data_IF_407512165839
#
_entry.id   IF_407512165839
#
_cell.length_a   1.000
_cell.length_b   1.000
_cell.length_c   1.000
_cell.angle_alpha   90.00
_cell.angle_beta   90.00
_cell.angle_gamma   90.00
#
_symmetry.space_group_name_H-M   'P 1'
#
loop_
_entity.id
_entity.type
_entity.pdbx_description
1 polymer ?
#
# COMPACT_ATOMS: atom_id res chain seq x y z
N UNK A 1 -51.49 2.00 11.20
CA UNK A 1 -50.48 1.94 12.06
C UNK A 1 -50.43 0.78 11.27
N UNK A 2 -48.84 0.94 10.38
CA UNK A 2 -48.11 -0.03 9.91
C UNK A 2 -47.06 -0.41 11.01
N UNK A 3 -46.16 -1.64 11.54
CA UNK A 3 -45.50 -1.79 12.50
C UNK A 3 -44.21 -1.26 11.32
N UNK A 4 -43.39 -0.43 12.66
CA UNK A 4 -42.35 -0.77 11.82
C UNK A 4 -41.02 -1.59 12.78
N UNK A 5 -40.67 -2.62 11.33
CA UNK A 5 -39.90 -3.83 11.81
C UNK A 5 -38.61 -3.43 11.82
N UNK A 6 -37.69 -3.10 13.05
CA UNK A 6 -36.35 -3.13 13.19
C UNK A 6 -35.46 -3.96 13.13
N UNK A 7 -35.63 -5.30 12.31
CA UNK A 7 -34.80 -5.66 11.65
C UNK A 7 -33.84 -4.72 10.61
N UNK A 8 -32.64 -4.61 11.33
CA UNK A 8 -31.55 -4.51 9.92
C UNK A 8 -31.07 -5.64 9.89
N UNK A 9 -31.36 -6.19 8.91
CA UNK A 9 -31.15 -7.10 8.01
C UNK A 9 -29.87 -6.74 7.44
N UNK A 10 -28.48 -7.04 8.74
CA UNK A 10 -27.15 -6.45 8.59
C UNK A 10 -26.98 -7.73 7.30
N UNK A 11 -27.16 -7.59 5.70
CA UNK A 11 -26.80 -8.18 4.97
C UNK A 11 -25.35 -7.59 4.34
N UNK A 12 -24.41 -8.74 4.75
CA UNK A 12 -23.09 -8.37 4.39
C UNK A 12 -23.19 -8.73 2.82
N UNK A 13 -23.15 -7.49 2.07
CA UNK A 13 -22.92 -7.54 0.77
C UNK A 13 -22.01 -7.90 0.16
N UNK A 14 -21.51 -8.76 -1.06
CA UNK A 14 -20.27 -8.58 -1.57
C UNK A 14 -19.07 -7.97 -0.97
N UNK A 15 -19.02 -6.73 -1.37
CA UNK A 15 -18.41 -5.32 -1.55
C UNK A 15 -18.20 -5.29 -0.49
N UNK A 16 -18.64 -5.70 0.72
CA UNK A 16 -18.38 -5.66 2.26
C UNK A 16 -17.22 -6.44 2.65
N UNK A 17 -17.43 -7.81 1.98
CA UNK A 17 -16.10 -8.78 2.00
C UNK A 17 -15.05 -8.69 1.12
N UNK A 18 -15.49 -8.25 0.00
CA UNK A 18 -14.17 -7.64 -1.23
C UNK A 18 -13.34 -6.51 -0.20
N UNK A 19 -14.23 -5.54 0.16
CA UNK A 19 -13.59 -4.71 1.08
C UNK A 19 -12.75 -5.17 2.45
N UNK A 20 -12.98 -6.24 2.78
CA UNK A 20 -12.39 -6.97 3.99
C UNK A 20 -11.10 -7.38 3.45
N UNK A 21 -11.30 -8.61 2.49
CA UNK A 21 -10.24 -8.74 1.51
C UNK A 21 -8.98 -7.67 1.28
N UNK A 22 -9.67 -6.91 0.64
CA UNK A 22 -8.40 -6.00 0.07
C UNK A 22 -7.93 -5.23 1.03
N UNK A 23 -8.88 -4.78 2.56
CA UNK A 23 -7.90 -4.12 3.64
C UNK A 23 -6.69 -4.78 4.38
N UNK A 24 -7.41 -6.49 4.51
CA UNK A 24 -6.76 -7.38 5.28
C UNK A 24 -5.54 -7.27 4.37
N UNK A 25 -5.26 -7.36 3.38
CA UNK A 25 -4.29 -8.17 2.21
C UNK A 25 -3.19 -6.96 2.47
N UNK A 26 -4.19 -5.75 2.37
CA UNK A 26 -3.22 -4.19 2.19
C UNK A 26 -2.58 -4.22 3.71
N UNK A 27 -2.98 -4.34 4.90
CA UNK A 27 -2.58 -4.13 6.21
C UNK A 27 -1.43 -5.17 6.61
N UNK A 28 -1.08 -6.73 5.77
CA UNK A 28 -0.48 -7.97 5.85
C UNK A 28 0.58 -7.08 4.95
N UNK A 29 0.35 -6.92 4.02
CA UNK A 29 1.93 -6.17 3.06
C UNK A 29 2.76 -5.32 3.66
N UNK A 30 1.58 -4.27 4.58
CA UNK A 30 2.18 -2.79 5.20
C UNK A 30 2.93 -3.13 6.35
N UNK A 31 2.69 -3.97 7.45
CA UNK A 31 3.37 -4.87 8.43
C UNK A 31 4.13 -5.76 8.08
N UNK A 32 4.31 -6.45 7.04
CA UNK A 32 5.54 -6.98 6.29
C UNK A 32 6.50 -6.54 5.81
N UNK A 33 5.99 -5.31 5.50
CA UNK A 33 7.25 -4.38 4.50
C UNK A 33 7.76 -3.51 5.55
N UNK A 34 7.30 -3.08 6.46
CA UNK A 34 7.88 -2.16 7.66
C UNK A 34 8.64 -3.31 8.76
N UNK A 35 7.72 -3.69 9.06
CA UNK A 35 8.67 -5.17 9.66
C UNK A 35 10.14 -5.84 9.17
N UNK A 36 10.15 -6.17 7.86
CA UNK A 36 11.27 -6.41 7.27
C UNK A 36 12.26 -5.27 7.20
N UNK A 37 11.61 -3.85 6.64
CA UNK A 37 12.70 -2.70 6.78
C UNK A 37 12.94 -1.91 8.19
N UNK A 38 12.47 -2.58 9.16
CA UNK A 38 12.92 -2.30 10.89
C UNK A 38 13.76 -3.30 10.92
N UNK A 39 13.68 -4.78 11.08
CA UNK A 39 14.88 -5.38 10.60
C UNK A 39 16.38 -5.16 10.09
N UNK A 40 15.66 -5.19 9.01
CA UNK A 40 16.97 -4.74 7.68
C UNK A 40 17.65 -3.73 8.69
N UNK A 41 17.41 -2.47 9.02
CA UNK A 41 18.20 -1.05 9.38
C UNK A 41 18.86 -1.39 10.57
N UNK A 42 17.76 -2.33 11.55
CA UNK A 42 18.89 -2.69 12.94
C UNK A 42 19.75 -3.37 12.38
N UNK A 43 20.18 -4.24 11.77
CA UNK A 43 21.23 -4.80 11.22
C UNK A 43 22.66 -4.46 10.93
N UNK A 44 23.90 -3.73 11.74
CA UNK A 44 25.02 -2.47 11.87
C UNK A 44 25.78 -2.82 10.19
N UNK A 45 25.56 -4.41 9.72
CA UNK A 45 26.03 -4.66 8.07
C UNK A 45 25.37 -4.24 7.19
N UNK A 46 23.83 -3.06 7.60
CA UNK A 46 23.04 -2.96 6.28
C UNK A 46 23.14 -1.08 6.85
N UNK A 47 24.17 -0.98 7.41
CA UNK A 47 24.49 0.72 7.63
C UNK A 47 24.89 1.11 6.50
N UNK A 48 23.58 2.65 5.91
CA UNK A 48 24.21 3.06 4.55
C UNK A 48 23.88 1.96 3.62
N UNK A 49 23.24 0.99 3.85
CA UNK A 49 22.76 0.81 2.23
C UNK A 49 20.85 0.14 2.21
N UNK A 50 20.48 0.54 1.03
CA UNK A 50 19.18 0.56 1.00
C UNK A 50 18.35 -1.03 0.79
N UNK A 51 17.56 -1.57 1.36
CA UNK A 51 16.68 -2.62 1.46
C UNK A 51 16.20 -3.34 -0.30
N UNK A 52 16.80 -4.39 -0.25
CA UNK A 52 16.47 -5.27 -1.27
C UNK A 52 16.11 -6.47 -1.37
N UNK A 53 15.29 -6.98 0.09
CA UNK A 53 14.96 -8.11 0.32
C UNK A 53 13.25 -8.44 1.00
N UNK A 54 13.52 -9.71 0.84
CA UNK A 54 11.95 -9.94 0.73
C UNK A 54 10.69 -9.06 -0.51
N UNK A 55 9.46 -8.50 0.25
CA UNK A 55 9.19 -7.99 -1.07
C UNK A 55 9.46 -6.38 -1.34
N UNK A 56 10.28 -6.09 -0.80
CA UNK A 56 11.13 -4.98 -1.32
C UNK A 56 11.53 -4.82 -2.45
N UNK A 57 11.73 -6.54 -2.92
CA UNK A 57 12.54 -6.97 -4.04
C UNK A 57 11.59 -7.11 -5.21
N UNK A 58 10.31 -6.18 -4.99
CA UNK A 58 8.99 -6.81 -6.14
C UNK A 58 8.38 -5.13 -6.45
N UNK A 59 9.08 -4.31 -5.21
CA UNK A 59 8.73 -2.85 -5.21
C UNK A 59 8.94 -2.10 -4.25
N UNK A 60 9.75 -1.43 -4.68
CA UNK A 60 10.43 -0.19 -3.60
C UNK A 60 9.54 0.62 -2.47
N UNK A 61 8.82 0.55 -3.24
CA UNK A 61 7.69 0.91 -1.65
C UNK A 61 6.67 0.25 -1.27
N UNK A 62 6.83 -0.90 -1.11
CA UNK A 62 5.39 -2.12 -0.89
C UNK A 62 4.87 -1.60 0.33
N UNK A 63 5.38 -1.02 1.39
CA UNK A 63 4.39 -0.51 2.26
C UNK A 63 3.30 0.52 1.92
N UNK A 64 3.72 1.43 1.07
CA UNK A 64 2.52 2.52 0.63
C UNK A 64 1.47 1.73 -0.34
N UNK A 65 1.77 0.58 -1.09
CA UNK A 65 1.12 -0.31 -1.89
C UNK A 65 -0.10 -1.11 -0.80
N UNK A 66 0.36 -1.43 0.50
CA UNK A 66 -0.40 -1.61 1.61
C UNK A 66 -0.95 -0.87 2.12
N UNK A 67 -0.93 0.20 2.58
CA UNK A 67 -1.72 1.52 2.92
C UNK A 67 -2.70 2.01 2.03
N UNK A 68 -2.58 2.43 0.38
CA UNK A 68 -3.47 2.51 -0.54
C UNK A 68 -4.43 1.42 -0.99
N UNK A 69 -4.32 -0.06 -0.04
CA UNK A 69 -5.20 -1.03 -0.44
C UNK A 69 -5.58 -1.19 1.14
N UNK A 70 -5.27 -0.38 2.47
CA UNK A 70 -6.03 -0.76 3.34
C UNK A 70 -7.41 0.65 3.17
N UNK A 71 -6.64 2.01 2.15
CA UNK A 71 -7.89 3.27 2.74
C UNK A 71 -9.09 2.66 1.40
N UNK A 72 -8.96 1.65 0.38
CA UNK A 72 -9.69 1.32 -0.63
C UNK A 72 -10.62 0.21 0.17
N UNK A 73 -9.87 -0.60 0.87
CA UNK A 73 -10.76 -1.55 1.58
C UNK A 73 -11.83 -0.79 2.50
N UNK A 74 -11.00 0.08 3.08
CA UNK A 74 -12.03 1.17 4.08
C UNK A 74 -13.51 1.07 3.10
N UNK A 75 -13.05 1.91 2.11
CA UNK A 75 -14.13 2.64 1.38
C UNK A 75 -15.04 1.63 0.74
N UNK A 76 -15.00 0.27 0.57
CA UNK A 76 -15.79 -0.74 -0.29
C UNK A 76 -16.62 -1.08 0.69
N UNK A 77 -15.42 -1.12 2.34
CA UNK A 77 -16.20 -1.77 3.26
C UNK A 77 -17.63 -1.01 3.75
N UNK A 78 -17.34 0.39 3.51
CA UNK A 78 -17.99 1.60 3.91
C UNK A 78 -19.47 1.28 2.80
N UNK A 79 -18.99 1.22 1.90
CA UNK A 79 -19.75 1.79 0.60
C UNK A 79 -21.04 1.59 0.46
N UNK A 80 -21.56 0.25 0.97
CA UNK A 80 -23.07 -0.43 0.80
C UNK A 80 -23.65 0.48 1.82
N UNK A 81 -23.27 0.75 3.19
CA UNK A 81 -24.29 1.77 3.85
C UNK A 81 -24.69 2.84 3.39
N UNK A 82 -23.56 3.75 2.03
CA UNK A 82 -24.24 5.14 1.76
C UNK A 82 -24.81 5.62 0.95
N UNK A 83 -25.69 6.68 1.34
CA UNK A 83 -26.84 6.78 0.57
C UNK A 83 -26.49 8.17 -0.45
N UNK A 84 -27.50 8.36 -0.88
CA UNK A 84 -27.02 9.76 -1.82
C UNK A 84 -25.67 9.82 -2.83
N UNK A 85 -25.69 10.81 -2.31
CA UNK A 85 -24.11 11.43 -2.89
C UNK A 85 -22.79 11.05 -1.67
N UNK A 86 -22.81 10.51 -0.59
CA UNK A 86 -22.15 10.43 0.34
C UNK A 86 -20.83 9.38 -0.36
N UNK A 87 -21.02 8.15 -1.22
CA UNK A 87 -19.83 7.80 -1.70
C UNK A 87 -18.97 8.72 -2.25
N UNK A 88 -19.35 9.75 -2.98
CA UNK A 88 -18.71 11.16 -3.57
C UNK A 88 -17.34 11.56 -2.28
N UNK A 89 -18.20 11.88 -1.18
CA UNK A 89 -17.39 12.61 0.12
C UNK A 89 -16.21 11.25 0.75
N UNK A 90 -16.84 10.43 0.57
CA UNK A 90 -15.84 8.87 1.17
C UNK A 90 -14.98 8.78 0.27
N UNK A 91 -15.04 8.79 -1.01
CA UNK A 91 -13.81 8.74 -2.16
C UNK A 91 -12.85 9.50 -1.88
N UNK A 92 -13.14 10.72 -1.02
CA UNK A 92 -12.16 11.80 -1.16
C UNK A 92 -10.82 11.20 -0.20
N UNK A 93 -11.19 10.83 1.26
CA UNK A 93 -10.06 9.61 1.96
C UNK A 93 -9.33 9.12 0.89
N UNK A 94 -9.29 7.80 0.07
CA UNK A 94 -8.63 6.99 -0.13
C UNK A 94 -8.17 7.64 -1.41
N UNK A 95 -8.64 8.85 -1.99
CA UNK A 95 -7.89 10.02 -3.46
C UNK A 95 -6.88 10.38 -2.44
N UNK A 96 -7.39 11.34 -1.31
CA UNK A 96 -6.72 11.82 -0.40
C UNK A 96 -4.64 11.55 -0.13
N UNK A 97 -4.76 10.40 0.40
CA UNK A 97 -4.22 9.51 0.65
C UNK A 97 -3.32 8.63 -0.49
N UNK A 98 -3.88 8.50 -1.72
CA UNK A 98 -3.33 7.93 -2.63
C UNK A 98 -2.27 9.06 -3.57
N UNK A 99 -2.69 10.49 -3.08
CA UNK A 99 -2.41 11.66 -4.18
C UNK A 99 -1.05 11.73 -2.71
N UNK A 100 -1.01 12.26 -1.74
CA UNK A 100 -0.11 12.62 -0.49
C UNK A 100 1.15 11.14 -1.00
N UNK A 101 0.96 10.39 -1.23
CA UNK A 101 1.77 9.11 -0.97
C UNK A 101 2.64 9.27 -2.68
N UNK A 102 1.73 9.59 -3.86
CA UNK A 102 2.28 9.14 -4.94
C UNK A 102 2.84 10.32 -5.66
N UNK A 103 2.37 11.66 -5.11
CA UNK A 103 2.81 12.65 -5.82
C UNK A 103 3.21 14.11 -4.55
N UNK A 104 3.12 13.65 -3.46
CA UNK A 104 3.39 14.97 -2.38
C UNK A 104 4.61 14.21 -1.60
N UNK A 105 4.06 13.83 -0.37
CA UNK A 105 4.73 13.46 0.80
C UNK A 105 5.43 12.59 0.53
N UNK A 106 4.93 11.34 -0.02
CA UNK A 106 5.30 9.75 -0.21
C UNK A 106 6.63 9.59 -1.15
N UNK A 107 6.02 8.75 -2.40
CA UNK A 107 7.31 8.57 -3.33
C UNK A 107 8.14 9.48 -3.74
N UNK A 108 7.79 10.83 -3.85
CA UNK A 108 9.03 11.76 -4.44
C UNK A 108 10.30 12.20 -3.45
N UNK A 109 9.60 12.68 -1.88
CA UNK A 109 10.96 12.69 -1.40
C UNK A 109 11.55 11.49 -0.64
N UNK A 110 11.20 10.37 -0.85
CA UNK A 110 11.63 9.21 -0.42
C UNK A 110 12.71 8.74 -1.38
N UNK A 111 12.54 8.87 -2.77
CA UNK A 111 13.19 8.61 -3.98
C UNK A 111 14.37 9.71 -3.92
N UNK A 112 14.07 10.98 -3.71
CA UNK A 112 14.88 11.70 -3.85
C UNK A 112 15.96 12.03 -2.84
N UNK A 113 15.44 11.83 -2.06
CA UNK A 113 16.85 11.18 -0.46
C UNK A 113 17.68 9.93 -1.00
N UNK A 114 16.86 8.90 -1.42
CA UNK A 114 17.63 7.89 -1.34
C UNK A 114 18.87 8.20 -2.84
N UNK A 115 18.11 8.58 -3.42
CA UNK A 115 19.05 9.41 -5.27
C UNK A 115 20.32 9.99 -4.37
N UNK A 116 19.75 10.93 -3.44
CA UNK A 116 20.91 11.25 -2.84
C UNK A 116 22.26 10.77 -2.36
N UNK A 117 21.70 9.98 -1.70
CA UNK A 117 22.38 8.65 -0.93
C UNK A 117 23.07 7.67 -1.67
N UNK A 118 22.54 6.98 -2.61
CA UNK A 118 23.06 6.21 -3.51
C UNK A 118 23.07 6.35 -5.09
N UNK A 119 22.66 7.28 -4.97
CA UNK A 119 22.06 7.63 -7.11
C UNK A 119 23.43 7.43 -7.81
N UNK A 120 24.91 7.74 -7.33
CA UNK A 120 26.28 7.33 -7.69
C UNK A 120 26.50 6.00 -7.56
N UNK A 121 25.74 5.30 -7.27
CA UNK A 121 26.09 3.89 -6.92
C UNK A 121 25.56 2.65 -8.44
N UNK A 122 26.01 2.11 -9.10
CA UNK A 122 25.89 1.32 -10.13
C UNK A 122 24.66 0.65 -10.06
N UNK A 123 25.02 -0.49 -8.92
CA UNK A 123 24.28 -1.46 -8.43
C UNK A 123 22.43 -0.27 -7.90
N UNK A 124 22.58 0.41 -7.25
CA UNK A 124 21.81 0.76 -6.82
C UNK A 124 20.90 1.38 -7.87
N UNK A 125 21.53 2.20 -9.20
CA UNK A 125 21.14 2.51 -10.24
C UNK A 125 20.45 1.00 -11.00
N UNK A 126 20.86 -0.10 -11.03
CA UNK A 126 20.44 -1.34 -11.56
C UNK A 126 19.17 -1.79 -10.90
N UNK A 127 19.34 -1.59 -9.53
CA UNK A 127 18.05 -2.12 -9.03
C UNK A 127 16.81 -1.11 -9.24
N UNK A 128 16.83 0.26 -9.19
CA UNK A 128 16.21 1.32 -9.72
C UNK A 128 15.21 1.33 -11.09
N UNK A 129 16.27 0.11 -11.77
CA UNK A 129 15.93 0.24 -13.14
C UNK A 129 14.70 -1.16 -13.10
N UNK A 130 15.34 -1.82 -11.95
CA UNK A 130 14.29 -3.44 -12.14
C UNK A 130 13.37 -3.44 -11.90
N UNK A 131 13.77 -2.74 -10.20
CA UNK A 131 12.14 -3.00 -9.12
C UNK A 131 11.32 -1.34 -9.27
N UNK A 132 10.13 -1.72 -9.70
CA UNK A 132 9.15 -0.14 -10.21
C UNK A 132 8.89 0.12 -8.70
N UNK A 133 8.84 1.75 -8.71
CA UNK A 133 8.53 2.22 -7.55
C UNK A 133 7.34 1.33 -6.45
N UNK A 134 6.17 1.53 -7.06
CA UNK A 134 4.76 1.15 -5.89
C UNK A 134 3.85 -0.12 -6.35
N UNK A 135 3.97 -0.46 -7.58
CA UNK A 135 3.22 -1.25 -8.57
C UNK A 135 4.16 -2.48 -8.39
N UNK A 136 4.02 -3.85 -8.73
CA UNK A 136 4.73 -4.86 -8.56
C UNK A 136 4.64 -5.48 -10.38
N UNK A 137 5.65 -5.73 -10.91
CA UNK A 137 5.43 -6.12 -12.27
C UNK A 137 5.42 -7.40 -12.06
N UNK A 138 5.42 -8.24 -13.38
CA UNK A 138 5.30 -9.80 -13.52
C UNK A 138 6.95 -10.19 -13.30
N UNK A 139 7.83 -9.34 -14.06
CA UNK A 139 9.11 -9.80 -13.94
C UNK A 139 9.76 -9.25 -12.75
N UNK A 140 9.35 -7.96 -11.49
CA UNK A 140 9.87 -7.88 -10.61
C UNK A 140 9.50 -8.63 -9.11
N UNK A 141 8.22 -9.55 -9.57
CA UNK A 141 8.24 -11.03 -8.85
C UNK A 141 8.63 -11.56 -8.96
N UNK A 142 8.90 -12.16 -10.28
CA UNK A 142 9.66 -13.31 -10.66
C UNK A 142 11.14 -13.03 -9.70
N UNK A 143 11.75 -11.55 -10.28
CA UNK A 143 13.06 -11.40 -9.14
C UNK A 143 12.96 -11.70 -7.62
N UNK A 144 11.84 -11.20 -6.87
CA UNK A 144 11.76 -11.60 -5.65
C UNK A 144 11.71 -13.06 -4.84
N UNK A 145 10.90 -14.24 -6.00
CA UNK A 145 10.84 -15.56 -5.82
C UNK A 145 12.10 -15.84 -6.20
N UNK A 146 13.17 -15.86 -6.53
CA UNK A 146 14.77 -16.22 -7.24
C UNK A 146 15.58 -15.85 -5.62
#
# INVERSE_FOLDING_TARGET
MQPRHWYIDCFVSPTNILGIVVFVKGLAIEATADMQKFIFNGKPKNKGKWIDEGIWRASRHPNYLGEMMVWIGMYLVVLPSLTGNQWAWALLSPIYIVTLLLFVSGVPLLEKSADKKWGTNPAYKKYKKEVPSVMPTPKSISRALK
#
